data_IF_214904748785
#
_entry.id   IF_214904748785
#
_cell.length_a   1.000
_cell.length_b   1.000
_cell.length_c   1.000
_cell.angle_alpha   90.00
_cell.angle_beta   90.00
_cell.angle_gamma   90.00
#
_symmetry.space_group_name_H-M   'P 1'
#
loop_
_entity.id
_entity.type
_entity.pdbx_description
1 polymer ?
#
# COMPACT_ATOMS: atom_id res chain seq x y z
N UNK A 1 -0.53 -9.35 15.18
CA UNK A 1 -0.68 -10.55 14.30
C UNK A 1 1.09 -12.02 14.76
N UNK A 2 0.69 -13.17 14.34
CA UNK A 2 1.72 -13.98 14.80
C UNK A 2 2.78 -13.78 13.91
N UNK A 3 3.98 -13.45 13.62
CA UNK A 3 4.88 -13.69 12.54
C UNK A 3 5.96 -14.48 12.87
N UNK A 4 5.73 -15.68 12.17
CA UNK A 4 6.67 -17.11 12.40
C UNK A 4 8.04 -16.40 11.40
N UNK A 5 8.89 -16.12 12.00
CA UNK A 5 10.47 -16.12 11.62
C UNK A 5 11.54 -16.36 12.43
N UNK A 6 12.34 -17.84 11.80
CA UNK A 6 13.67 -18.55 12.13
C UNK A 6 12.65 -19.66 13.33
N UNK A 7 11.61 -20.04 13.37
CA UNK A 7 11.02 -20.81 14.69
C UNK A 7 10.64 -20.39 15.87
N UNK A 8 10.82 -18.68 15.64
CA UNK A 8 10.40 -17.64 17.03
C UNK A 8 9.07 -17.37 16.91
N UNK A 9 8.11 -17.37 17.45
CA UNK A 9 6.73 -16.66 17.77
C UNK A 9 7.15 -15.57 18.21
N UNK A 10 6.61 -14.60 16.81
CA UNK A 10 6.74 -13.01 17.99
C UNK A 10 4.97 -12.63 17.94
N UNK A 11 4.75 -12.05 18.61
CA UNK A 11 3.53 -11.42 19.31
C UNK A 11 3.24 -9.77 18.88
N UNK A 12 3.15 -9.96 17.58
CA UNK A 12 3.08 -8.39 17.10
C UNK A 12 1.97 -7.59 17.88
N UNK A 13 1.96 -6.42 18.31
CA UNK A 13 0.47 -6.13 18.78
C UNK A 13 -0.01 -5.10 17.49
N UNK A 14 -1.27 -5.08 17.09
CA UNK A 14 -1.55 -4.81 15.54
C UNK A 14 -3.30 -4.05 15.59
N UNK A 15 -3.71 -2.97 15.48
CA UNK A 15 -4.85 -2.43 15.77
C UNK A 15 -5.75 -2.84 14.78
N UNK A 16 -6.69 -3.12 15.21
CA UNK A 16 -7.59 -4.05 14.15
C UNK A 16 -9.00 -3.13 13.77
N UNK A 17 -9.20 -3.22 12.58
CA UNK A 17 -10.63 -2.31 12.21
C UNK A 17 -11.43 -3.53 11.54
N UNK A 18 -12.81 -3.84 11.92
CA UNK A 18 -13.27 -4.97 11.43
C UNK A 18 -14.54 -4.31 10.52
N UNK A 19 -13.78 -3.26 10.09
CA UNK A 19 -14.60 -1.87 9.38
C UNK A 19 -14.09 -1.00 8.45
N UNK A 20 -15.16 -0.37 7.63
CA UNK A 20 -14.69 0.50 6.69
C UNK A 20 -14.50 1.21 8.21
N UNK A 21 -13.53 2.67 7.12
CA UNK A 21 -12.72 3.83 7.51
C UNK A 21 -13.17 5.34 6.49
N UNK A 22 -14.05 6.32 6.90
CA UNK A 22 -14.88 6.92 6.52
C UNK A 22 -14.17 8.60 6.71
N UNK A 23 -14.64 9.38 6.30
CA UNK A 23 -14.16 11.08 6.47
C UNK A 23 -14.56 11.27 7.75
N UNK A 24 -15.33 10.51 8.39
CA UNK A 24 -15.82 10.82 9.78
C UNK A 24 -15.11 9.94 10.60
N UNK A 25 -14.22 9.16 10.49
CA UNK A 25 -13.00 9.05 11.77
C UNK A 25 -11.78 9.65 11.53
N UNK A 26 -11.42 9.78 13.08
CA UNK A 26 -10.42 10.51 13.01
C UNK A 26 -8.77 10.16 12.77
N UNK A 27 -7.84 10.63 12.26
CA UNK A 27 -6.36 10.53 11.92
C UNK A 27 -6.32 9.22 12.63
N UNK A 28 -5.63 8.43 11.90
CA UNK A 28 -5.01 6.65 12.78
C UNK A 28 -3.72 6.81 13.00
N UNK A 29 -3.31 6.86 14.14
CA UNK A 29 -1.79 6.48 14.29
C UNK A 29 -1.59 5.60 15.47
N UNK A 30 -0.86 5.11 15.26
CA UNK A 30 -0.34 3.83 15.96
C UNK A 30 0.98 3.51 15.89
N UNK A 31 1.77 2.90 17.08
CA UNK A 31 3.20 2.36 17.03
C UNK A 31 2.82 1.02 17.00
N UNK A 32 3.35 0.14 15.82
CA UNK A 32 2.96 -1.27 15.46
C UNK A 32 2.27 -1.37 13.85
N UNK A 33 1.96 -2.25 13.89
CA UNK A 33 0.87 -2.55 12.85
C UNK A 33 -0.50 -2.49 12.81
N UNK A 34 -1.33 -1.85 11.79
CA UNK A 34 -2.37 -1.63 11.53
C UNK A 34 -3.26 -2.64 10.45
N UNK A 35 -4.56 -2.77 10.91
CA UNK A 35 -4.83 -4.12 9.76
C UNK A 35 -6.54 -3.44 9.64
N UNK A 36 -6.93 -3.20 8.80
CA UNK A 36 -8.31 -2.96 8.27
C UNK A 36 -9.04 -3.61 7.23
N UNK A 37 -10.01 -4.30 7.63
CA UNK A 37 -10.78 -5.70 7.26
C UNK A 37 -11.66 -5.24 6.22
N UNK A 38 -12.03 -3.77 6.34
CA UNK A 38 -12.77 -3.24 5.38
C UNK A 38 -12.25 -2.23 4.43
N UNK A 39 -12.82 -1.41 3.78
CA UNK A 39 -12.32 -0.36 2.95
C UNK A 39 -12.00 1.40 3.77
N UNK A 40 -11.04 1.85 2.85
CA UNK A 40 -10.57 3.64 3.40
C UNK A 40 -10.73 4.44 2.61
N UNK A 41 -11.87 5.06 2.88
CA UNK A 41 -12.65 6.36 1.96
C UNK A 41 -11.72 7.19 1.86
N UNK A 42 -12.25 8.62 0.99
CA UNK A 42 -11.11 9.78 0.62
C UNK A 42 -11.42 10.64 2.22
N UNK A 43 -9.93 11.27 2.09
CA UNK A 43 -9.27 11.95 3.06
C UNK A 43 -8.87 11.35 4.40
N UNK A 44 -9.09 10.28 4.78
CA UNK A 44 -8.79 9.34 5.50
C UNK A 44 -7.11 9.52 5.51
N UNK A 45 -6.71 9.65 6.74
CA UNK A 45 -5.14 9.86 7.13
C UNK A 45 -4.69 8.22 8.01
N UNK A 46 -3.88 7.23 7.89
CA UNK A 46 -3.04 6.13 8.60
C UNK A 46 -1.90 6.67 8.63
N UNK A 47 -1.32 6.48 9.52
CA UNK A 47 -0.15 6.08 9.73
C UNK A 47 0.43 5.21 10.85
N UNK A 48 0.97 4.36 10.73
CA UNK A 48 1.61 3.17 11.33
C UNK A 48 3.30 2.98 11.03
N UNK A 49 4.20 2.44 12.41
CA UNK A 49 4.97 2.51 12.47
C UNK A 49 6.01 0.95 11.91
N UNK A 50 5.10 0.35 11.82
CA UNK A 50 4.87 -1.60 11.48
C UNK A 50 4.54 -1.24 10.18
N UNK A 51 3.36 -2.42 9.60
CA UNK A 51 3.02 -2.76 8.65
C UNK A 51 1.95 -2.33 8.51
N UNK A 52 0.95 -2.25 7.29
CA UNK A 52 -0.76 -1.83 7.49
C UNK A 52 -1.24 -2.12 6.21
N UNK A 53 -1.74 -3.02 7.00
CA UNK A 53 -2.99 -3.89 5.61
C UNK A 53 -4.20 -3.71 5.48
N UNK A 54 -4.92 -3.73 4.14
CA UNK A 54 -6.47 -3.02 4.14
C UNK A 54 -6.48 -4.49 2.78
N UNK A 55 -8.36 -4.41 3.56
CA UNK A 55 -8.41 -5.87 3.03
C UNK A 55 -9.56 -5.52 1.58
N UNK A 56 -9.92 -4.45 1.44
CA UNK A 56 -10.64 -4.11 0.15
C UNK A 56 -10.04 -2.53 0.02
N UNK A 57 -10.92 -1.65 -1.14
CA UNK A 57 -10.30 -0.76 -1.67
C UNK A 57 -10.32 0.25 -1.12
N UNK A 58 -8.99 1.13 -0.87
CA UNK A 58 -8.58 2.63 -1.04
C UNK A 58 -9.22 3.50 -1.76
N UNK A 59 -9.99 4.76 -1.28
CA UNK A 59 -10.13 5.54 -2.68
C UNK A 59 -9.55 6.95 -1.67
N UNK A 60 -8.52 7.37 -2.43
CA UNK A 60 -7.92 9.19 -2.17
C UNK A 60 -7.61 9.50 -0.59
N UNK A 61 -6.84 8.30 -0.06
CA UNK A 61 -6.66 8.03 1.44
C UNK A 61 -4.77 8.23 1.24
N UNK A 62 -4.36 9.24 2.32
CA UNK A 62 -2.99 8.71 2.80
C UNK A 62 -2.80 7.93 3.91
N UNK A 63 -2.19 7.03 3.43
CA UNK A 63 -1.63 5.91 4.16
C UNK A 63 -0.18 5.71 4.21
N UNK A 64 0.53 5.84 5.37
CA UNK A 64 2.26 6.22 5.82
C UNK A 64 2.55 4.93 6.85
N UNK A 65 3.13 3.74 6.29
CA UNK A 65 3.71 3.13 7.17
C UNK A 65 5.46 3.63 6.95
N UNK A 66 5.72 4.23 8.62
CA UNK A 66 7.25 4.71 8.39
C UNK A 66 8.15 3.47 8.41
N UNK A 67 8.55 2.14 8.96
CA UNK A 67 9.13 1.50 8.90
C UNK A 67 8.60 0.20 8.61
N UNK A 68 7.42 -0.53 8.21
CA UNK A 68 6.92 -1.77 7.69
C UNK A 68 6.37 -1.43 6.25
N UNK A 69 5.69 -2.49 5.70
CA UNK A 69 5.40 -3.01 4.47
C UNK A 69 3.81 -2.32 4.23
N UNK A 70 3.06 -1.97 3.09
CA UNK A 70 1.96 -1.68 2.85
C UNK A 70 1.24 -2.32 2.03
N UNK A 71 0.45 -3.20 2.56
CA UNK A 71 -0.65 -4.45 1.32
C UNK A 71 -1.90 -4.01 1.59
N UNK A 72 -1.87 -3.54 0.07
CA UNK A 72 -3.68 -3.36 -0.22
C UNK A 72 -3.80 -4.52 -1.33
N UNK A 73 -4.51 -5.37 -0.18
CA UNK A 73 -5.40 -6.73 -1.23
C UNK A 73 -5.76 -6.66 -2.47
N UNK A 74 -6.28 -5.06 -2.47
CA UNK A 74 -7.48 -5.30 -3.73
C UNK A 74 -6.29 -3.80 -4.66
N UNK A 75 -6.20 -2.41 -4.30
CA UNK A 75 -5.72 -1.27 -4.78
C UNK A 75 -6.37 -0.45 -4.25
N UNK A 76 -5.76 0.45 -5.00
CA UNK A 76 -6.21 2.10 -4.83
C UNK A 76 -6.60 2.66 -6.25
N UNK A 77 -7.82 3.37 -5.59
CA UNK A 77 -8.32 4.81 -6.45
C UNK A 77 -8.09 6.24 -6.10
N UNK A 78 -7.23 6.46 -6.09
CA UNK A 78 -6.42 7.68 -5.75
C UNK A 78 -7.52 8.59 -6.44
N UNK A 79 -8.12 9.02 -7.13
CA UNK A 79 -8.73 10.09 -7.39
C UNK A 79 -7.88 11.65 -7.59
N UNK A 80 -6.77 11.51 -7.85
CA UNK A 80 -5.57 12.55 -7.66
C UNK A 80 -5.10 13.21 -6.49
N UNK A 81 -5.48 11.98 -5.60
CA UNK A 81 -5.48 12.73 -3.69
C UNK A 81 -4.95 11.42 -2.90
N UNK A 82 -4.66 10.34 -3.64
CA UNK A 82 -4.35 9.06 -2.97
C UNK A 82 -2.81 9.02 -2.81
N UNK A 83 -2.48 8.87 -1.55
CA UNK A 83 -1.00 9.03 -1.36
C UNK A 83 -0.57 7.71 -0.18
N UNK A 84 0.67 7.32 -1.13
CA UNK A 84 0.67 5.72 -0.54
C UNK A 84 2.22 5.80 0.28
N UNK A 85 2.85 5.63 0.82
CA UNK A 85 4.15 5.29 1.54
C UNK A 85 4.40 4.39 2.50
N UNK A 86 5.50 3.03 1.70
CA UNK A 86 5.81 2.28 2.26
C UNK A 86 7.21 2.30 2.96
N UNK A 87 8.16 2.44 3.94
CA UNK A 87 9.02 2.05 5.09
C UNK A 87 9.94 1.37 3.83
N UNK A 88 8.73 0.09 3.91
CA UNK A 88 9.36 -1.05 3.43
C UNK A 88 9.02 -1.44 1.65
N UNK A 89 8.52 -2.30 1.48
CA UNK A 89 7.74 -2.74 0.24
C UNK A 89 6.35 -2.56 -0.06
N UNK A 90 5.77 -1.80 -1.28
CA UNK A 90 4.56 -1.71 -1.15
C UNK A 90 3.81 -3.01 -2.27
N UNK A 91 2.72 -3.68 -1.96
CA UNK A 91 1.93 -4.44 -2.34
C UNK A 91 0.70 -4.18 -2.80
N UNK A 92 0.38 -4.58 -4.15
CA UNK A 92 -0.93 -4.30 -4.49
C UNK A 92 -1.69 -4.45 -5.67
N UNK A 93 -2.94 -5.05 -5.79
CA UNK A 93 -3.12 -4.97 -7.02
C UNK A 93 -3.39 -4.26 -8.34
N UNK A 94 -3.96 -3.16 -7.67
CA UNK A 94 -3.88 -1.99 -8.75
C UNK A 94 -3.78 -0.91 -8.30
N UNK A 95 -2.96 0.22 -8.89
CA UNK A 95 -3.11 1.62 -8.33
C UNK A 95 -3.16 2.75 -9.66
N UNK A 96 -4.54 3.45 -9.74
CA UNK A 96 -5.49 4.45 -10.17
C UNK A 96 -4.88 6.05 -9.40
N UNK A 97 -4.61 6.86 -10.59
CA UNK A 97 -4.98 8.12 -10.36
C UNK A 97 -4.08 8.65 -8.74
N UNK A 98 -3.49 7.85 -8.22
CA UNK A 98 -2.39 8.22 -6.75
C UNK A 98 -0.71 8.18 -7.02
N UNK A 99 -0.64 8.28 -5.86
CA UNK A 99 1.62 8.47 -5.71
C UNK A 99 1.53 7.01 -4.89
N UNK A 100 2.10 6.28 -4.96
CA UNK A 100 2.98 5.20 -4.15
C UNK A 100 4.21 5.15 -4.03
N UNK A 101 5.11 5.74 -3.05
CA UNK A 101 6.71 5.64 -2.60
C UNK A 101 6.82 4.45 -1.85
N UNK A 102 7.93 3.39 -2.04
CA UNK A 102 8.18 2.49 -1.25
C UNK A 102 9.90 2.54 -0.97
N UNK A 103 10.36 2.75 -0.01
CA UNK A 103 11.38 2.20 0.24
C UNK A 103 12.41 1.39 -0.55
N UNK A 104 11.75 0.13 -0.81
CA UNK A 104 12.06 -0.94 -1.33
C UNK A 104 11.56 -0.89 -2.86
N UNK A 105 10.49 -2.21 -2.87
CA UNK A 105 10.12 -2.47 -4.29
C UNK A 105 8.60 -2.46 -4.04
N UNK A 106 8.26 -2.13 -5.44
CA UNK A 106 6.53 -2.07 -5.61
C UNK A 106 6.12 -2.97 -6.41
N UNK A 107 5.03 -3.99 -5.96
CA UNK A 107 4.57 -4.89 -6.44
C UNK A 107 2.96 -4.93 -6.52
N UNK A 108 3.23 -4.82 -7.92
CA UNK A 108 1.66 -4.59 -8.91
C UNK A 108 1.20 -6.18 -9.47
N UNK A 109 -0.18 -6.88 -9.05
CA UNK A 109 -0.67 -8.01 -9.58
C UNK A 109 -1.38 -7.80 -10.59
N UNK A 110 -1.84 -6.41 -11.05
CA UNK A 110 -2.52 -5.91 -11.99
C UNK A 110 -2.24 -5.42 -12.91
N UNK A 111 -1.50 -3.97 -12.32
CA UNK A 111 -1.42 -2.70 -13.21
C UNK A 111 -1.43 -1.55 -12.05
N UNK A 112 -1.02 -0.75 -13.21
CA UNK A 112 -1.12 1.15 -12.85
C UNK A 112 -1.83 1.77 -13.95
N UNK A 113 -2.59 3.06 -13.36
CA UNK A 113 -2.86 4.04 -14.81
C UNK A 113 -2.82 5.45 -13.76
N UNK A 114 -2.34 6.12 -15.14
CA UNK A 114 -1.97 7.71 -14.86
C UNK A 114 -2.06 7.79 -12.98
N UNK A 115 -0.80 7.36 -12.49
CA UNK A 115 -0.43 6.93 -11.21
C UNK A 115 1.49 7.56 -11.12
N UNK A 116 1.75 7.90 -10.54
CA UNK A 116 3.31 7.56 -9.84
C UNK A 116 3.58 6.97 -9.18
N UNK A 117 4.48 6.34 -9.23
CA UNK A 117 5.11 5.12 -8.62
C UNK A 117 6.86 5.26 -8.63
N UNK A 118 7.40 5.41 -7.06
CA UNK A 118 8.87 5.28 -7.12
C UNK A 118 9.05 4.47 -5.85
N UNK A 119 10.22 3.48 -6.49
CA UNK A 119 10.77 2.48 -5.46
C UNK A 119 12.53 2.51 -5.52
N UNK A 120 12.88 2.73 -4.67
CA UNK A 120 14.34 2.59 -4.61
C UNK A 120 14.82 1.14 -5.21
N UNK A 121 14.23 0.36 -5.14
CA UNK A 121 14.55 -0.66 -6.09
C UNK A 121 13.91 -1.35 -7.11
N UNK A 122 12.96 -2.35 -7.67
CA UNK A 122 12.25 -2.90 -8.45
C UNK A 122 10.76 -1.97 -8.59
N UNK A 123 10.32 -2.11 -9.51
CA UNK A 123 9.20 -2.03 -9.93
C UNK A 123 8.28 -2.98 -10.79
N UNK A 124 7.21 -3.94 -10.10
CA UNK A 124 6.98 -5.32 -10.75
C UNK A 124 5.51 -5.62 -10.99
N UNK A 125 5.08 -5.70 -12.17
CA UNK A 125 3.61 -5.18 -12.59
C UNK A 125 3.82 -6.60 -13.72
N UNK A 126 4.00 -7.78 -13.62
CA UNK A 126 4.08 -9.34 -14.13
C UNK A 126 3.12 -9.97 -14.02
N UNK A 127 1.90 -9.61 -13.58
CA UNK A 127 1.05 -10.71 -13.11
C UNK A 127 -0.16 -10.29 -13.87
N UNK A 128 -1.27 -11.14 -13.80
CA UNK A 128 -2.53 -10.28 -14.52
C UNK A 128 -2.64 -9.77 -15.60
N UNK A 129 -3.01 -8.74 -15.76
CA UNK A 129 -3.13 -7.26 -17.33
C UNK A 129 -1.40 -6.91 -17.32
N UNK A 130 -0.97 -6.92 -16.32
CA UNK A 130 0.59 -6.38 -16.11
C UNK A 130 0.57 -4.87 -16.89
N UNK A 131 -0.54 -4.10 -17.41
CA UNK A 131 -0.55 -2.99 -17.76
C UNK A 131 0.07 -1.76 -17.02
N UNK A 132 1.09 -0.74 -17.67
CA UNK A 132 0.84 0.28 -16.94
C UNK A 132 0.42 1.47 -17.95
N UNK A 133 -0.51 1.85 -17.69
CA UNK A 133 -0.87 3.22 -18.78
C UNK A 133 -0.92 4.43 -18.26
N UNK A 134 -0.03 5.20 -18.46
CA UNK A 134 0.23 6.27 -18.12
C UNK A 134 0.26 6.39 -16.92
N UNK A 135 1.13 7.71 -16.54
CA UNK A 135 1.65 8.21 -15.05
C UNK A 135 3.74 7.86 -15.20
N UNK A 136 4.13 7.78 -13.90
CA UNK A 136 5.74 8.35 -13.49
C UNK A 136 6.06 6.91 -13.40
N UNK A 137 7.24 6.09 -13.76
CA UNK A 137 7.73 4.72 -13.06
C UNK A 137 9.34 5.29 -12.93
N UNK A 138 9.28 5.59 -11.33
CA UNK A 138 10.88 5.72 -11.36
C UNK A 138 11.16 4.44 -10.02
N UNK A 139 12.04 4.00 -10.77
CA UNK A 139 13.02 2.37 -10.10
C UNK A 139 14.31 2.90 -10.00
N UNK A 140 15.01 2.72 -9.01
CA UNK A 140 16.68 2.68 -9.00
C UNK A 140 17.20 1.03 -9.41
N UNK A 141 16.65 0.47 -9.57
CA UNK A 141 17.24 -0.71 -10.56
C UNK A 141 16.72 -1.49 -11.39
N UNK A 142 15.28 -2.04 -11.40
CA UNK A 142 14.96 -2.13 -12.83
C UNK A 142 13.34 -1.58 -12.31
N UNK A 143 12.66 -1.94 -13.78
CA UNK A 143 10.86 -2.12 -13.76
C UNK A 143 11.02 -2.96 -14.69
N UNK A 144 9.64 -3.75 -14.18
CA UNK A 144 9.19 -5.27 -14.70
C UNK A 144 7.74 -5.15 -15.29
N UNK A 145 7.36 -5.40 -16.37
CA UNK A 145 6.03 -5.12 -16.92
C UNK A 145 5.98 -6.32 -18.04
N UNK A 146 4.51 -6.58 -17.67
CA UNK A 146 3.77 -7.64 -18.43
C UNK A 146 4.01 -7.20 -20.36
N UNK A 147 4.19 -7.54 -20.87
CA UNK A 147 4.18 -7.32 -22.37
C UNK A 147 2.73 -7.25 -22.66
#
# INVERSE_FOLDING_TARGET
MICLRNDEISVQKALIYNRDLGSQDSPVEYDGSIIVHGGVRSNVIITATEDIIIDRVVEGATITSTGGNVVLHVGIAGRNKGRIYAGKDFEGAFVENATVEAANDIRLQVGALNSHLTANRDIIAETGKGGIASGVLIAGRNIRVKA
#
